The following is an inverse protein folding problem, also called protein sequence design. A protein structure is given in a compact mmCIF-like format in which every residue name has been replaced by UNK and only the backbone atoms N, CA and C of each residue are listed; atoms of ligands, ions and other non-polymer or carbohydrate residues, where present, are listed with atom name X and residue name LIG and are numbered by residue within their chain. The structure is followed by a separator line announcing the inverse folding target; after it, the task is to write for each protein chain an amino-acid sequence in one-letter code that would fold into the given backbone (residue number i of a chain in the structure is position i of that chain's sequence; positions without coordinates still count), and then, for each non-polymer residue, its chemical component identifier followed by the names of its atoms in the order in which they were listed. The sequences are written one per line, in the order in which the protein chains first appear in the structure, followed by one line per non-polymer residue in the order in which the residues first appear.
data_IF_792569479118
#
_entry.id   IF_792569479118
#
_cell.length_a   1.000
_cell.length_b   1.000
_cell.length_c   1.000
_cell.angle_alpha   90.00
_cell.angle_beta   90.00
_cell.angle_gamma   90.00
#
_symmetry.space_group_name_H-M   'P 1'
#
loop_
_entity.id
_entity.type
_entity.pdbx_description
1 polymer ?
#
# COMPACT_ATOMS: atom_id res chain seq x y z
N UNK A 1 -16.44 -0.35 -9.59
CA UNK A 1 -15.63 -0.06 -10.38
C UNK A 1 -16.16 0.22 -11.82
N UNK A 2 -16.28 1.43 -12.02
CA UNK A 2 -15.81 2.37 -13.28
C UNK A 2 -14.97 1.61 -14.55
N UNK A 3 -15.21 0.21 -15.18
CA UNK A 3 -14.36 -0.06 -16.17
C UNK A 3 -13.77 0.47 -17.59
N UNK A 4 -14.83 1.50 -17.50
CA UNK A 4 -14.65 2.71 -18.52
C UNK A 4 -13.64 3.51 -17.97
N UNK A 5 -13.42 4.08 -16.95
CA UNK A 5 -12.59 4.96 -16.82
C UNK A 5 -11.08 4.20 -16.82
N UNK A 6 -10.60 5.22 -16.47
CA UNK A 6 -9.06 5.39 -16.46
C UNK A 6 -8.20 4.80 -14.96
N UNK A 7 -8.60 3.02 -15.14
CA UNK A 7 -7.96 2.50 -13.35
C UNK A 7 -6.85 2.01 -14.12
N UNK A 8 -5.17 2.47 -12.51
CA UNK A 8 -4.53 2.24 -12.25
C UNK A 8 -4.53 1.00 -11.07
N UNK A 9 -3.44 0.20 -10.90
CA UNK A 9 -3.04 -0.52 -9.83
C UNK A 9 -1.53 0.15 -9.59
N UNK A 10 -2.20 1.08 -8.25
CA UNK A 10 -0.57 1.52 -7.23
C UNK A 10 -0.29 0.18 -6.82
N UNK A 11 1.22 0.17 -7.35
CA UNK A 11 1.80 -1.29 -6.65
C UNK A 11 2.33 -0.69 -5.18
N UNK A 12 2.32 -1.50 -3.94
CA UNK A 12 2.87 -1.07 -2.65
C UNK A 12 3.52 -2.17 -1.96
N UNK A 13 4.48 -2.13 -2.28
CA UNK A 13 5.73 -3.06 -1.35
C UNK A 13 5.66 -3.16 0.04
N UNK A 14 5.99 -4.08 0.63
CA UNK A 14 5.71 -4.65 1.65
C UNK A 14 7.14 -3.85 2.16
N UNK A 15 8.15 -2.71 1.76
CA UNK A 15 8.80 -1.99 2.46
C UNK A 15 7.90 -0.50 2.21
N UNK A 16 6.81 -0.42 1.85
CA UNK A 16 6.18 1.06 1.37
C UNK A 16 5.84 1.45 2.88
N UNK A 17 6.21 2.67 3.26
CA UNK A 17 5.98 3.50 4.69
C UNK A 17 4.11 3.84 4.79
N UNK A 18 3.44 3.45 3.87
CA UNK A 18 2.01 3.44 3.62
C UNK A 18 1.01 2.01 4.43
N UNK A 19 2.35 1.19 4.53
CA UNK A 19 1.97 -0.07 5.36
C UNK A 19 2.17 -0.07 6.61
N UNK A 20 1.53 -0.12 7.62
CA UNK A 20 1.67 -0.01 8.78
C UNK A 20 1.34 -1.29 9.76
N UNK A 21 3.22 -1.84 10.42
CA UNK A 21 3.13 -2.97 10.77
C UNK A 21 3.03 -2.78 12.17
N UNK A 22 1.98 -3.52 12.33
CA UNK A 22 1.18 -2.94 14.39
C UNK A 22 2.73 -3.08 15.13
N UNK A 23 3.36 -4.10 15.15
CA UNK A 23 4.82 -4.43 15.60
C UNK A 23 6.17 -4.85 14.63
N UNK A 24 6.44 -3.90 14.28
CA UNK A 24 7.90 -4.21 13.43
C UNK A 24 8.52 -5.97 13.93
N UNK A 25 9.17 -5.95 15.01
CA UNK A 25 9.66 -6.75 15.24
C UNK A 25 9.29 -8.43 15.58
N UNK A 26 7.91 -8.26 15.38
CA UNK A 26 7.00 -9.44 14.98
C UNK A 26 7.57 -10.33 13.75
N UNK A 27 8.19 -9.35 12.50
CA UNK A 27 8.37 -9.87 11.35
C UNK A 27 10.06 -9.68 10.95
N UNK A 28 10.09 -10.49 9.96
CA UNK A 28 11.34 -10.73 9.28
C UNK A 28 11.49 -10.36 8.05
N UNK A 29 12.25 -9.74 7.47
CA UNK A 29 12.85 -9.35 5.72
C UNK A 29 14.43 -9.87 5.71
N UNK A 30 14.47 -10.72 4.38
CA UNK A 30 15.58 -11.05 3.67
C UNK A 30 16.14 -9.44 3.77
N UNK A 31 17.87 -9.32 4.02
CA UNK A 31 18.78 -8.95 3.71
C UNK A 31 18.79 -7.99 2.13
N UNK A 32 18.05 -6.68 2.01
CA UNK A 32 17.44 -6.23 0.69
C UNK A 32 18.82 -5.94 -0.18
N UNK A 33 20.14 -6.01 0.83
CA UNK A 33 21.23 -5.46 0.02
C UNK A 33 22.36 -6.69 -0.15
N UNK A 34 21.79 -8.01 0.07
CA UNK A 34 22.45 -9.53 -0.16
C UNK A 34 21.47 -10.51 -0.43
N UNK A 35 22.10 -10.86 -2.68
CA UNK A 35 22.87 -10.08 -3.02
C UNK A 35 22.35 -9.01 -3.51
N UNK A 36 23.10 -8.18 -3.81
CA UNK A 36 22.78 -6.44 -3.85
C UNK A 36 21.30 -6.56 -5.17
N UNK A 37 19.96 -6.13 -4.90
CA UNK A 37 18.94 -6.49 -5.22
C UNK A 37 18.90 -6.32 -6.47
N UNK A 38 19.41 -5.37 -7.53
CA UNK A 38 20.17 -4.93 -9.07
C UNK A 38 20.71 -6.43 -9.93
N UNK A 39 21.27 -7.60 -9.06
CA UNK A 39 21.83 -8.21 -9.29
C UNK A 39 20.62 -9.87 -9.02
N UNK A 40 19.97 -9.61 -8.61
CA UNK A 40 18.74 -10.52 -8.08
C UNK A 40 17.56 -10.36 -8.53
N UNK A 41 17.28 -9.29 -9.45
CA UNK A 41 16.29 -9.40 -10.27
C UNK A 41 16.77 -10.16 -11.58
N UNK A 42 15.87 -11.17 -12.23
CA UNK A 42 14.55 -11.30 -11.86
C UNK A 42 14.68 -12.86 -11.13
N UNK A 43 15.58 -13.16 -10.92
CA UNK A 43 16.09 -14.41 -10.02
C UNK A 43 15.43 -15.02 -9.05
N UNK A 44 14.85 -13.83 -8.20
CA UNK A 44 13.60 -13.87 -7.39
C UNK A 44 12.08 -13.66 -7.10
N UNK A 45 11.40 -14.72 -7.14
CA UNK A 45 9.31 -14.72 -6.64
C UNK A 45 9.35 -13.65 -6.53
N UNK A 46 9.61 -12.36 -5.64
CA UNK A 46 9.57 -11.76 -4.81
C UNK A 46 9.65 -10.34 -5.53
N UNK A 47 8.60 -9.58 -5.36
CA UNK A 47 8.82 -8.25 -5.63
C UNK A 47 10.22 -7.30 -5.37
N UNK A 48 10.93 -6.53 -5.77
CA UNK A 48 11.68 -6.05 -5.72
C UNK A 48 12.93 -7.10 -4.84
N UNK A 49 12.81 -8.06 -4.64
CA UNK A 49 13.45 -8.99 -4.04
C UNK A 49 13.21 -8.85 -2.41
N UNK A 50 12.07 -8.39 -1.87
CA UNK A 50 11.87 -8.72 -0.46
C UNK A 50 10.88 -9.09 0.09
N UNK A 51 10.81 -9.31 1.15
CA UNK A 51 9.44 -9.84 1.60
C UNK A 51 9.35 -9.52 3.11
N UNK A 52 8.02 -9.41 4.04
CA UNK A 52 7.75 -9.28 5.15
C UNK A 52 7.38 -10.63 5.53
N UNK A 53 7.60 -11.74 6.22
CA UNK A 53 7.69 -12.71 6.82
C UNK A 53 7.11 -12.52 8.49
N UNK A 54 6.06 -13.52 8.88
CA UNK A 54 6.12 -13.77 10.56
C UNK A 54 5.53 -15.54 10.86
N UNK A 55 5.86 -15.35 12.03
CA UNK A 55 5.29 -16.60 12.39
C UNK A 55 4.42 -16.26 13.88
N UNK A 56 4.06 -15.36 14.19
CA UNK A 56 3.81 -14.69 15.38
C UNK A 56 2.33 -14.32 15.61
N UNK A 57 1.67 -15.24 15.92
CA UNK A 57 0.20 -15.26 16.22
C UNK A 57 -0.08 -13.81 16.35
N UNK A 58 -1.71 -13.63 15.61
CA UNK A 58 -1.60 -11.82 15.59
C UNK A 58 -0.63 -10.80 15.18
N UNK A 59 0.55 -11.09 15.03
CA UNK A 59 1.17 -9.76 14.02
C UNK A 59 0.54 -9.56 13.08
N UNK A 60 -0.01 -8.32 13.03
CA UNK A 60 -0.87 -7.68 11.69
C UNK A 60 -0.12 -6.51 11.11
N UNK A 61 -0.53 -5.72 10.06
CA UNK A 61 -0.31 -5.31 9.07
C UNK A 61 -1.82 -4.87 8.62
N UNK A 62 -1.84 -3.25 8.29
CA UNK A 62 -3.20 -1.93 8.22
C UNK A 62 -2.61 -1.16 6.90
N UNK A 63 -3.01 -1.46 6.14
CA UNK A 63 -3.26 -0.05 4.74
C UNK A 63 -4.81 0.62 4.57
N UNK A 64 -4.25 1.89 4.67
CA UNK A 64 -5.53 2.89 4.47
C UNK A 64 -5.12 2.83 2.84
N UNK A 65 -6.27 3.04 2.08
CA UNK A 65 -6.33 2.71 0.51
C UNK A 65 -7.65 3.48 -0.07
N UNK A 66 -7.69 4.08 -1.01
CA UNK A 66 -9.23 4.50 -1.58
C UNK A 66 -9.00 4.06 -3.10
N UNK A 67 -10.40 3.46 -3.12
CA UNK A 67 -10.74 2.20 -4.45
C UNK A 67 -11.20 1.45 -4.21
N UNK A 68 -11.16 0.99 -6.00
CA UNK A 68 -12.56 0.02 -5.41
C UNK A 68 -12.07 -1.79 -5.99
N UNK A 69 -10.85 -1.10 -5.53
CA UNK A 69 -10.02 -3.30 -5.72
C UNK A 69 -9.18 -2.93 -5.22
N UNK A 70 -8.52 -4.19 -4.53
CA UNK A 70 -7.31 -4.72 -3.73
C UNK A 70 -7.02 -5.71 -4.06
N UNK A 71 -6.02 -6.26 -4.29
CA UNK A 71 -5.27 -7.53 -4.32
C UNK A 71 -3.84 -7.62 -3.35
N UNK A 72 -3.85 -8.72 -2.67
CA UNK A 72 -2.74 -9.47 -1.52
C UNK A 72 -1.99 -10.22 -2.49
N UNK A 73 -0.77 -9.94 -2.21
CA UNK A 73 -0.05 -10.87 -3.01
C UNK A 73 0.90 -11.54 -1.72
N UNK A 74 1.24 -12.89 -1.82
CA UNK A 74 2.68 -13.64 -0.51
C UNK A 74 3.13 -14.78 -1.16
N UNK A 75 2.92 -15.36 -0.42
CA UNK A 75 3.80 -17.00 -0.71
C UNK A 75 2.45 -17.75 0.13
N UNK A 76 2.53 -19.08 -0.39
CA UNK A 76 1.67 -20.15 -0.24
C UNK A 76 2.72 -21.46 -0.16
N UNK A 77 2.90 -22.48 0.96
CA UNK A 77 3.30 -23.65 1.00
C UNK A 77 2.95 -24.36 1.90
N UNK A 78 4.19 -25.51 2.41
CA UNK A 78 3.81 -25.87 3.81
C UNK A 78 3.82 -25.48 4.85
N UNK A 79 4.25 -24.65 5.01
CA UNK A 79 5.05 -23.90 6.32
C UNK A 79 4.12 -22.79 6.70
N UNK A 80 2.84 -22.46 5.60
CA UNK A 80 2.15 -21.47 5.71
C UNK A 80 0.74 -21.66 6.40
N UNK A 81 0.09 -20.70 7.63
CA UNK A 81 -0.80 -21.12 8.11
C UNK A 81 -2.03 -20.13 7.59
N UNK A 82 -2.90 -20.40 8.67
CA UNK A 82 -4.04 -19.13 8.68
C UNK A 82 -4.16 -17.83 8.80
N UNK A 83 -4.24 -17.17 7.99
CA UNK A 83 -4.56 -15.56 8.06
C UNK A 83 -6.18 -14.80 8.41
N UNK A 84 -6.13 -13.46 8.73
CA UNK A 84 -7.54 -13.03 8.87
C UNK A 84 -7.09 -12.03 7.59
N UNK A 85 -8.16 -11.55 7.12
CA UNK A 85 -8.14 -10.40 5.92
C UNK A 85 -9.68 -10.03 6.76
N UNK A 86 -9.05 -8.34 6.94
CA UNK A 86 -10.35 -7.60 7.44
C UNK A 86 -10.47 -6.04 6.28
N UNK A 87 -11.33 -6.13 5.51
CA UNK A 87 -11.89 -4.93 5.03
C UNK A 87 -12.83 -3.77 5.84
N UNK A 88 -12.51 -2.85 6.25
CA UNK A 88 -13.27 -2.09 6.88
C UNK A 88 -14.37 -2.57 8.46
N UNK A 89 -13.36 -3.53 9.09
CA UNK A 89 -13.68 -4.30 10.06
C UNK A 89 -14.59 -5.38 9.69
N UNK A 90 -14.42 -5.87 8.70
CA UNK A 90 -15.23 -7.07 8.39
C UNK A 90 -14.47 -8.20 7.72
N UNK A 91 -14.38 -9.09 8.78
CA UNK A 91 -13.21 -10.20 8.93
C UNK A 91 -13.54 -10.80 8.33
N UNK A 92 -12.66 -12.26 7.57
CA UNK A 92 -12.70 -13.17 7.04
C UNK A 92 -11.88 -14.27 6.99
N UNK A 93 -11.23 -15.36 7.16
CA UNK A 93 -10.53 -15.97 7.59
C UNK A 93 -10.04 -16.87 6.20
N UNK A 94 -8.64 -17.07 5.51
CA UNK A 94 -8.16 -17.77 4.66
C UNK A 94 -6.83 -18.12 5.04
N UNK A 95 -6.41 -19.66 4.09
CA UNK A 95 -5.43 -20.24 4.71
C UNK A 95 -4.09 -19.74 3.40
N UNK A 96 -3.00 -19.78 3.63
CA UNK A 96 -2.14 -19.76 2.85
C UNK A 96 -1.13 -20.98 3.04
N UNK A 97 -2.04 -22.50 3.55
CA UNK A 97 -1.22 -23.42 3.18
C UNK A 97 -1.52 -24.23 2.01
N UNK A 98 0.04 -24.78 1.63
CA UNK A 98 -0.35 -25.77 0.36
C UNK A 98 0.29 -26.58 0.68
N UNK A 99 0.64 -28.07 -0.64
CA UNK A 99 1.11 -29.22 -0.40
C UNK A 99 2.75 -29.07 -0.19
N UNK A 100 2.83 -27.60 -1.32
CA UNK A 100 4.01 -27.46 -2.47
C UNK A 100 4.03 -25.89 -2.15
N UNK A 101 5.87 -25.34 -2.02
CA UNK A 101 5.47 -24.11 -2.61
C UNK A 101 5.12 -23.71 -4.05
N UNK A 102 4.23 -22.21 -4.01
CA UNK A 102 3.98 -21.56 -4.69
C UNK A 102 5.92 -21.37 -5.48
N UNK A 103 6.18 -20.83 -7.09
CA UNK A 103 7.01 -20.54 -7.69
C UNK A 103 7.11 -18.90 -8.17
N UNK A 104 5.98 -18.53 -7.67
CA UNK A 104 5.93 -17.04 -8.11
C UNK A 104 5.01 -16.63 -6.80
N UNK A 105 4.68 -14.49 -6.89
CA UNK A 105 3.63 -14.61 -5.98
C UNK A 105 2.87 -14.78 -5.95
N UNK A 106 1.70 -15.59 -4.95
CA UNK A 106 0.60 -16.09 -4.96
C UNK A 106 -0.70 -14.76 -4.72
N UNK A 107 -1.83 -15.00 -5.15
CA UNK A 107 -2.86 -14.20 -4.59
C UNK A 107 -2.97 -14.52 -3.61
N UNK A 108 -2.94 -14.00 -2.48
CA UNK A 108 -3.84 -14.37 -0.86
C UNK A 108 -5.26 -14.00 -0.33
N UNK A 109 -5.56 -12.35 -1.56
CA UNK A 109 -6.37 -11.92 -1.49
C UNK A 109 -7.10 -11.12 -2.61
N UNK A 110 -8.05 -10.83 -3.42
CA UNK A 110 -8.70 -10.32 -4.08
C UNK A 110 -10.19 -9.87 -3.90
N UNK A 111 -10.40 -8.56 -4.40
CA UNK A 111 -11.91 -7.75 -4.18
C UNK A 111 -11.54 -6.87 -5.27
N UNK A 112 -12.49 -6.99 -6.26
CA UNK A 112 -12.39 -6.02 -7.40
C UNK A 112 -13.86 -4.96 -7.60
N UNK A 113 -14.68 -5.10 -6.21
CA UNK A 113 -15.93 -4.94 -6.14
C UNK A 113 -16.13 -4.49 -5.20
N UNK A 114 -15.10 -3.07 -4.56
CA UNK A 114 -15.28 -2.15 -3.21
C UNK A 114 -15.98 -1.11 -3.81
N UNK A 115 -16.65 -0.14 -2.85
CA UNK A 115 -17.02 0.98 -3.27
C UNK A 115 -15.70 2.24 -3.84
N UNK A 116 -16.37 3.17 -4.60
CA UNK A 116 -14.79 4.06 -4.95
C UNK A 116 -15.03 4.66 -3.02
N UNK A 117 -14.38 4.71 -2.18
CA UNK A 117 -14.25 5.27 -1.39
C UNK A 117 -12.99 4.64 -0.11
N UNK A 118 -12.89 5.90 0.64
CA UNK A 118 -11.70 5.15 1.72
C UNK A 118 -12.22 4.09 2.13
N UNK A 119 -11.08 2.95 2.52
CA UNK A 119 -11.17 1.88 2.94
C UNK A 119 -9.89 1.45 3.72
N UNK A 120 -10.13 0.60 4.97
CA UNK A 120 -8.76 0.22 5.69
C UNK A 120 -9.09 -0.96 5.52
N UNK A 121 -7.67 -1.95 4.90
CA UNK A 121 -7.03 -3.28 5.12
C UNK A 121 -6.47 -3.52 6.80
N UNK A 122 -7.21 -4.61 7.24
CA UNK A 122 -6.10 -5.14 8.04
C UNK A 122 -5.82 -6.67 7.25
N UNK A 123 -4.57 -7.42 7.90
CA UNK A 123 -4.07 -8.75 7.43
C UNK A 123 -3.28 -9.16 8.95
N UNK A 124 -3.76 -10.28 9.34
CA UNK A 124 -3.28 -10.71 10.52
C UNK A 124 -3.27 -12.48 10.60
N UNK A 125 -1.94 -12.64 10.92
CA UNK A 125 -1.49 -13.91 11.11
C UNK A 125 -2.51 -14.95 12.61
N UNK A 126 -2.87 -15.91 11.65
CA UNK A 126 -3.59 -16.65 12.59
C UNK A 126 -3.09 -18.17 13.29
N UNK A 127 -1.77 -18.06 12.45
CA UNK A 127 -1.13 -19.46 12.56
C UNK A 127 -1.46 -20.80 12.20
N UNK A 128 -2.02 -21.48 12.41
CA UNK A 128 -2.47 -23.15 12.28
C UNK A 128 -4.03 -22.98 12.79
N UNK A 129 -4.48 -21.93 12.77
CA UNK A 129 -5.87 -21.72 12.63
C UNK A 129 -7.31 -23.11 12.36
N UNK A 130 -6.78 -23.19 11.28
CA UNK A 130 -7.24 -24.23 10.69
C UNK A 130 -6.73 -25.54 10.63
N UNK A 131 -7.81 -26.50 10.82
CA UNK A 131 -7.01 -28.18 10.41
C UNK A 131 -6.30 -28.92 9.24
N UNK A 132 -6.61 -28.09 8.14
CA UNK A 132 -5.72 -28.01 7.26
C UNK A 132 -4.16 -27.51 7.27
N UNK A 133 -3.94 -26.71 8.08
CA UNK A 133 -3.06 -25.70 8.50
C UNK A 133 -2.05 -27.48 8.79
N UNK A 134 -2.31 -28.14 9.36
CA UNK A 134 -0.55 -28.64 9.66
C UNK A 134 0.12 -28.43 10.67
N UNK A 135 -0.40 -27.21 11.50
CA UNK A 135 0.33 -26.95 12.24
C UNK A 135 1.54 -25.94 11.79
N UNK A 136 1.02 -25.43 10.37
CA UNK A 136 1.52 -24.44 10.01
C UNK A 136 1.77 -22.89 9.95
N UNK A 137 2.64 -21.92 10.49
CA UNK A 137 2.09 -20.52 11.22
C UNK A 137 2.80 -19.80 10.64
N UNK A 138 3.51 -20.19 9.26
CA UNK A 138 4.14 -18.56 8.65
C UNK A 138 3.18 -17.48 8.00
N UNK A 139 2.92 -16.57 7.81
CA UNK A 139 2.53 -15.88 6.46
C UNK A 139 3.53 -14.55 6.12
N UNK A 140 3.41 -14.62 4.78
CA UNK A 140 4.49 -13.84 4.06
C UNK A 140 3.61 -12.78 3.07
N UNK A 141 3.86 -11.73 3.49
CA UNK A 141 3.68 -10.88 2.57
C UNK A 141 4.59 -10.41 1.86
N UNK A 142 4.45 -9.98 0.09
CA UNK A 142 5.06 -9.76 -0.93
C UNK A 142 5.05 -8.19 -1.31
N UNK A 143 3.82 -7.91 -1.88
CA UNK A 143 2.78 -6.35 -1.95
C UNK A 143 1.79 -6.60 -2.31
N UNK A 144 1.14 -5.26 -2.18
CA UNK A 144 -0.65 -5.32 -2.40
C UNK A 144 -0.56 -4.51 -3.74
N UNK A 145 -1.55 -4.16 -4.61
CA UNK A 145 -1.95 -3.64 -5.70
C UNK A 145 -3.29 -3.15 -5.08
N UNK A 146 -3.37 -1.62 -5.21
CA UNK A 146 -4.87 -0.79 -4.80
C UNK A 146 -4.81 -0.48 -6.04
N UNK A 147 -5.94 -0.40 -7.01
CA UNK A 147 -6.15 0.04 -8.13
C UNK A 147 -7.07 1.65 -7.63
N UNK A 148 -6.70 2.35 -8.52
CA UNK A 148 -7.14 3.58 -7.91
C UNK A 148 -7.58 4.53 -9.76
N UNK A 149 -8.89 5.52 -9.37
CA UNK A 149 -9.02 5.66 -10.80
C UNK A 149 -8.82 7.02 -11.02
N UNK A 150 -7.85 7.36 -11.83
CA UNK A 150 -6.95 8.77 -12.45
C UNK A 150 -7.35 9.11 -13.65
N UNK A 151 -9.01 8.98 -13.73
CA UNK A 151 -9.75 9.77 -14.84
C UNK A 151 -10.72 8.84 -15.34
N UNK A 152 -11.73 10.19 -16.22
CA UNK A 152 -12.74 9.52 -16.60
C UNK A 152 -12.56 8.89 -18.01
N UNK A 153 -13.95 7.90 -18.74
CA UNK A 153 -13.29 7.12 -19.91
C UNK A 153 -12.79 8.17 -20.50
N UNK A 154 -11.41 7.46 -21.50
CA UNK A 154 -10.91 8.46 -22.55
C UNK A 154 -10.03 9.55 -22.17
N UNK A 155 -9.88 10.10 -20.66
CA UNK A 155 -9.27 10.67 -20.49
C UNK A 155 -7.62 9.97 -20.85
N UNK A 156 -6.25 10.86 -21.24
CA UNK A 156 -5.03 10.53 -21.69
C UNK A 156 -4.53 11.39 -19.36
N UNK A 157 -3.61 10.82 -19.05
CA UNK A 157 -2.86 10.67 -17.88
C UNK A 157 -1.07 10.70 -18.38
N UNK A 158 -1.29 11.87 -17.50
CA UNK A 158 0.65 12.35 -17.49
C UNK A 158 0.88 12.58 -15.96
N UNK A 159 2.39 11.50 -15.91
CA UNK A 159 3.01 11.58 -14.60
C UNK A 159 4.05 13.41 -14.69
N UNK A 160 4.27 13.68 -14.28
CA UNK A 160 4.91 14.77 -13.56
C UNK A 160 6.37 14.41 -12.74
N UNK A 161 7.34 13.91 -13.01
CA UNK A 161 8.02 14.31 -11.55
C UNK A 161 8.62 15.48 -11.14
N UNK A 162 8.57 15.43 -9.61
CA UNK A 162 10.09 16.18 -9.34
C UNK A 162 10.94 16.56 -8.48
N UNK A 163 11.90 16.01 -9.31
CA UNK A 163 13.15 15.33 -7.89
C UNK A 163 13.26 16.51 -6.86
N UNK A 164 14.20 15.75 -5.85
CA UNK A 164 14.59 16.87 -4.38
C UNK A 164 15.27 18.05 -5.03
N UNK A 165 15.81 18.23 -6.10
CA UNK A 165 16.52 20.02 -5.97
C UNK A 165 15.19 20.43 -6.96
N UNK A 166 14.55 20.23 -7.13
CA UNK A 166 13.26 20.95 -7.96
C UNK A 166 12.85 22.27 -7.19
N UNK A 167 12.98 23.31 -7.97
CA UNK A 167 12.92 24.78 -7.46
C UNK A 167 11.56 24.76 -6.83
N UNK A 168 10.79 24.26 -7.36
CA UNK A 168 9.12 23.77 -6.85
C UNK A 168 9.10 23.48 -5.48
N UNK A 169 10.13 22.84 -4.77
CA UNK A 169 10.26 21.94 -3.32
C UNK A 169 10.74 23.47 -2.79
N UNK A 170 9.54 23.33 -1.61
CA UNK A 170 9.82 24.73 -0.92
C UNK A 170 10.46 24.06 0.99
N UNK A 171 11.49 23.96 0.78
CA UNK A 171 12.45 23.40 2.11
C UNK A 171 12.17 24.24 3.42
N UNK A 172 11.61 23.80 4.53
CA UNK A 172 12.28 24.78 6.03
C UNK A 172 13.20 23.40 6.46
N UNK A 173 13.69 24.84 7.72
CA UNK A 173 14.69 23.50 8.64
C UNK A 173 15.48 23.40 7.65
N UNK A 174 16.80 22.33 8.42
CA UNK A 174 18.16 21.74 7.93
C UNK A 174 18.11 20.79 7.04
N UNK A 175 18.29 20.67 6.11
CA UNK A 175 18.28 19.55 4.80
C UNK A 175 19.33 19.19 4.35
N UNK A 176 20.17 18.10 3.98
CA UNK A 176 21.47 17.62 3.96
C UNK A 176 21.12 16.89 1.76
N UNK A 177 21.63 17.51 0.95
CA UNK A 177 21.56 16.52 -0.03
C UNK A 177 22.92 15.22 0.26
N UNK A 178 22.57 13.97 -0.75
CA UNK A 178 23.47 13.10 -0.94
C UNK A 178 22.85 12.80 -2.22
N UNK A 179 24.36 12.28 -3.10
CA UNK A 179 24.08 11.45 -4.45
C UNK A 179 24.43 10.29 -3.96
N UNK A 180 23.87 9.53 -5.36
CA UNK A 180 24.23 8.25 -5.16
C UNK A 180 23.06 7.85 -6.64
N UNK A 181 23.66 6.81 -7.19
CA UNK A 181 23.16 6.43 -9.21
C UNK A 181 21.95 5.60 -8.71
N UNK A 182 21.57 5.24 -7.34
CA UNK A 182 20.43 4.89 -7.27
C UNK A 182 19.04 5.64 -7.02
N UNK A 183 19.29 7.00 -6.72
CA UNK A 183 17.92 7.98 -6.56
C UNK A 183 17.98 8.28 -7.79
N UNK A 184 16.64 8.70 -7.87
CA UNK A 184 16.49 9.51 -9.15
C UNK A 184 16.78 10.72 -9.42
N UNK A 185 17.30 11.50 -10.24
CA UNK A 185 17.65 12.48 -10.58
C UNK A 185 19.08 12.36 -10.14
N UNK A 186 19.34 11.39 -9.28
CA UNK A 186 20.83 11.52 -8.58
C UNK A 186 21.57 12.09 -7.61
N UNK A 187 20.38 12.59 -6.89
CA UNK A 187 20.58 13.41 -5.51
C UNK A 187 19.01 12.67 -4.47
N UNK A 188 19.50 12.86 -3.30
CA UNK A 188 18.63 12.70 -2.21
C UNK A 188 18.49 13.38 -1.65
N UNK A 189 17.56 14.24 -0.76
CA UNK A 189 17.60 15.19 0.85
C UNK A 189 17.21 14.45 1.78
N UNK A 190 17.61 14.75 3.07
CA UNK A 190 17.55 14.04 4.12
C UNK A 190 17.32 15.04 5.44
N UNK A 191 16.78 15.17 6.26
CA UNK A 191 16.56 15.74 7.65
C UNK A 191 16.69 14.46 8.79
N UNK A 192 16.74 14.90 10.11
CA UNK A 192 17.27 14.59 11.41
C UNK A 192 16.71 15.47 12.55
N UNK A 193 15.97 16.55 11.70
CA UNK A 193 15.33 17.82 12.84
C UNK A 193 14.30 17.94 12.40
N UNK A 194 13.48 18.63 12.97
CA UNK A 194 11.84 18.98 12.38
C UNK A 194 12.14 19.92 11.73
N UNK A 195 12.40 19.59 10.44
CA UNK A 195 12.20 20.24 9.04
C UNK A 195 11.19 19.87 8.54
N UNK A 196 10.74 20.76 7.15
CA UNK A 196 9.28 19.89 6.32
C UNK A 196 9.58 20.77 4.79
N UNK A 197 9.26 19.91 3.84
CA UNK A 197 9.39 20.35 2.65
C UNK A 197 7.65 20.36 1.92
N UNK A 198 7.39 21.34 1.51
CA UNK A 198 6.28 21.57 0.51
C UNK A 198 6.27 21.59 -1.18
N UNK A 199 5.32 21.10 -1.67
CA UNK A 199 4.91 21.26 -2.88
C UNK A 199 3.48 21.55 -3.44
N UNK A 200 3.56 22.27 -3.97
CA UNK A 200 2.17 22.71 -4.87
C UNK A 200 2.15 22.60 -6.40
N UNK A 201 0.77 21.65 -6.39
CA UNK A 201 0.81 21.10 -7.73
C UNK A 201 -1.18 20.71 -8.32
N UNK A 202 -0.96 20.61 -9.69
CA UNK A 202 -2.28 20.27 -9.86
C UNK A 202 -2.59 18.95 -10.44
N UNK A 203 -2.86 17.96 -10.27
CA UNK A 203 -3.08 16.49 -10.33
C UNK A 203 -4.43 15.63 -9.78
N UNK A 204 -4.67 14.77 -10.32
CA UNK A 204 -5.39 13.62 -9.31
C UNK A 204 -4.75 12.36 -8.92
N UNK A 205 -3.55 12.15 -8.64
CA UNK A 205 -2.94 11.55 -7.86
C UNK A 205 -1.58 12.32 -7.59
N UNK A 206 -0.91 11.64 -6.12
CA UNK A 206 0.30 12.18 -5.66
C UNK A 206 0.99 11.20 -4.93
N UNK A 207 2.14 10.68 -5.09
CA UNK A 207 3.34 9.91 -5.33
C UNK A 207 4.47 10.40 -4.52
N UNK A 208 4.53 9.74 -2.85
CA UNK A 208 6.13 10.89 -2.47
C UNK A 208 7.04 9.29 -2.23
N UNK A 209 8.39 9.44 -3.00
CA UNK A 209 9.13 8.82 -3.00
C UNK A 209 10.36 9.02 -2.15
N UNK A 210 11.26 8.02 -1.52
CA UNK A 210 12.19 7.84 -0.52
C UNK A 210 12.78 6.97 -0.03
N UNK A 211 14.10 6.92 0.64
CA UNK A 211 14.25 5.53 1.20
C UNK A 211 13.60 5.16 2.78
N UNK A 212 14.06 4.05 3.06
CA UNK A 212 13.26 3.27 4.14
C UNK A 212 15.01 2.37 5.12
N UNK A 213 14.72 3.13 5.79
CA UNK A 213 16.08 2.61 6.85
C UNK A 213 15.74 2.41 8.17
N UNK A 214 16.04 1.62 9.10
CA UNK A 214 16.09 1.58 10.50
C UNK A 214 16.06 2.91 11.69
N UNK A 215 17.39 3.83 10.80
CA UNK A 215 17.78 5.15 11.43
C UNK A 215 16.67 5.87 11.19
N UNK A 216 15.97 5.48 10.15
CA UNK A 216 14.20 6.52 10.17
C UNK A 216 13.96 6.64 11.18
N UNK A 217 12.28 7.80 10.97
CA UNK A 217 11.52 7.60 11.78
C UNK A 217 10.23 8.05 11.24
N UNK A 218 8.91 8.46 12.27
CA UNK A 218 8.00 9.20 11.49
C UNK A 218 7.84 10.13 11.40
N UNK A 219 6.91 10.58 10.30
CA UNK A 219 6.74 11.55 9.32
C UNK A 219 5.17 12.33 9.41
N UNK A 220 4.80 12.72 9.24
CA UNK A 220 3.55 13.20 8.72
C UNK A 220 3.62 14.07 7.73
N UNK A 221 2.37 13.62 6.82
CA UNK A 221 1.81 14.07 5.93
C UNK A 221 0.75 14.84 5.69
N UNK A 222 0.73 16.23 5.43
CA UNK A 222 -0.39 16.80 4.89
C UNK A 222 -0.98 17.35 3.68
N UNK A 223 -1.86 17.01 3.18
CA UNK A 223 -2.54 17.44 1.92
C UNK A 223 -3.68 18.60 2.09
N UNK A 224 -3.58 19.54 1.63
CA UNK A 224 -4.23 20.80 1.53
C UNK A 224 -4.70 21.26 3.40
N UNK A 225 -6.06 20.94 3.64
CA UNK A 225 -6.55 21.40 5.14
C UNK A 225 -6.44 20.20 5.75
N UNK A 226 -6.29 19.13 5.46
CA UNK A 226 -6.88 17.88 5.88
C UNK A 226 -6.04 17.71 7.21
N UNK A 227 -6.69 16.46 7.76
CA UNK A 227 -5.12 16.33 9.15
C UNK A 227 -4.65 15.78 8.62
N UNK A 228 -3.44 15.88 9.68
CA UNK A 228 -2.23 15.35 9.18
C UNK A 228 -1.97 14.10 9.34
N UNK A 229 -1.40 12.98 8.73
CA UNK A 229 -1.19 11.51 8.96
C UNK A 229 0.18 11.37 8.40
N UNK A 230 0.27 10.37 9.99
CA UNK A 230 1.35 9.86 10.41
C UNK A 230 2.06 8.52 9.75
N UNK A 231 3.40 8.82 8.91
CA UNK A 231 3.60 7.38 8.56
C UNK A 231 5.06 6.81 9.51
N UNK A 232 5.54 5.76 9.49
CA UNK A 232 6.85 5.54 9.87
C UNK A 232 7.49 4.84 8.73
N UNK A 233 9.19 4.98 8.35
CA UNK A 233 10.24 4.41 7.89
C UNK A 233 10.95 3.57 7.78
N UNK A 234 10.65 2.86 9.56
CA UNK A 234 11.25 1.55 10.26
C UNK A 234 10.95 0.35 10.04
N UNK A 235 11.58 -0.74 9.65
CA UNK A 235 11.37 -1.42 8.52
C UNK A 235 11.87 -3.25 9.35
N UNK A 236 11.84 -2.70 10.85
CA UNK A 236 12.43 -3.57 11.84
C UNK A 236 13.37 -4.70 11.25
N UNK A 237 14.34 -4.48 10.05
CA UNK A 237 15.51 -5.68 10.24
C UNK A 237 16.21 -5.73 11.68
N UNK A 238 16.31 -7.10 11.72
CA UNK A 238 16.66 -7.37 12.92
C UNK A 238 18.22 -7.54 12.73
N UNK A 239 18.96 -8.44 13.68
CA UNK A 239 20.68 -8.37 13.45
C UNK A 239 21.74 -7.89 12.94
N UNK A 240 22.63 -8.49 12.57
CA UNK A 240 23.81 -7.98 11.49
C UNK A 240 23.76 -6.86 10.41
N UNK A 241 22.53 -6.67 10.19
CA UNK A 241 22.54 -5.76 8.53
C UNK A 241 20.89 -4.59 9.29
N UNK A 242 20.97 -4.87 10.16
CA UNK A 242 20.00 -4.03 10.73
C UNK A 242 19.83 -2.63 10.90
N UNK A 243 21.10 -1.89 10.71
CA UNK A 243 21.54 -0.50 10.44
C UNK A 243 21.80 -0.28 9.13
N UNK A 244 21.82 -1.14 7.88
CA UNK A 244 22.40 -0.94 6.90
C UNK A 244 21.09 -1.59 6.02
N UNK A 245 20.08 -1.90 6.51
CA UNK A 245 18.39 -2.55 5.62
C UNK A 245 17.73 -1.46 4.97
N UNK A 246 18.43 -1.37 3.76
CA UNK A 246 17.93 -0.12 3.25
C UNK A 246 17.73 -0.95 1.41
N UNK A 247 16.41 -0.92 1.20
CA UNK A 247 16.25 -1.40 -0.20
C UNK A 247 16.76 0.25 -1.31
N UNK A 248 17.12 -1.02 -2.20
CA UNK A 248 18.12 0.17 -3.29
C UNK A 248 16.74 0.85 -4.24
N UNK A 249 15.79 0.38 -4.29
CA UNK A 249 14.85 1.08 -4.90
C UNK A 249 14.01 2.05 -4.14
N UNK A 250 13.58 3.36 -4.03
CA UNK A 250 12.96 4.46 -3.59
C UNK A 250 11.29 3.87 -3.04
N UNK A 251 11.15 3.81 -1.75
CA UNK A 251 9.73 3.35 -1.34
C UNK A 251 8.90 4.06 -1.62
N UNK A 252 7.71 3.85 -1.61
CA UNK A 252 6.46 4.89 -1.71
C UNK A 252 6.29 5.17 -0.24
N UNK A 253 6.59 6.67 -0.07
CA UNK A 253 6.18 7.12 1.39
C UNK A 253 4.97 7.91 1.59
N UNK A 254 4.12 8.16 0.51
CA UNK A 254 2.79 8.53 0.92
C UNK A 254 2.33 8.64 -0.84
N UNK A 255 0.93 7.84 -0.58
CA UNK A 255 -0.09 8.05 -1.45
C UNK A 255 -1.33 8.59 -1.45
N UNK A 256 -1.49 9.69 -2.56
CA UNK A 256 -3.02 10.41 -2.29
C UNK A 256 -3.56 10.04 -3.87
N UNK A 257 -4.91 10.01 -3.94
CA UNK A 257 -5.61 9.38 -5.35
C UNK A 257 -6.77 10.71 -5.07
N UNK A 258 -7.58 10.55 -6.24
CA UNK A 258 -9.05 11.08 -6.47
C UNK A 258 -8.63 12.48 -6.20
N UNK A 259 -7.96 13.19 -6.52
CA UNK A 259 -7.80 14.48 -6.17
C UNK A 259 -8.17 15.33 -7.02
N UNK A 260 -9.13 16.42 -6.72
CA UNK A 260 -9.79 17.44 -7.62
C UNK A 260 -9.38 18.22 -8.79
N UNK A 261 -9.45 19.38 -9.49
CA UNK A 261 -8.96 19.61 -10.31
C UNK A 261 -8.46 20.74 -9.59
N UNK A 262 -8.69 21.03 -8.50
CA UNK A 262 -8.11 22.63 -7.56
C UNK A 262 -6.00 22.19 -7.42
N UNK A 263 -5.91 23.77 -7.14
CA UNK A 263 -4.23 23.41 -6.94
C UNK A 263 -4.56 22.61 -5.40
N UNK A 264 -3.26 22.04 -5.05
CA UNK A 264 -3.44 21.18 -3.69
C UNK A 264 -2.04 20.95 -3.44
N UNK A 265 -1.61 21.31 -1.64
CA UNK A 265 -0.29 21.37 -1.70
C UNK A 265 -0.13 20.15 -0.55
N UNK A 266 0.80 19.75 -0.79
CA UNK A 266 0.93 18.69 0.18
C UNK A 266 2.68 19.23 0.89
N UNK A 267 2.42 18.89 2.26
CA UNK A 267 3.39 19.17 3.09
C UNK A 267 4.04 18.14 3.78
N UNK A 268 5.64 17.32 3.89
CA UNK A 268 5.86 16.29 4.54
C UNK A 268 6.83 16.81 5.52
N UNK A 269 6.53 16.47 7.20
CA UNK A 269 7.39 16.45 8.14
C UNK A 269 7.83 15.43 8.85
N UNK A 270 9.30 15.49 9.16
CA UNK A 270 10.01 15.01 9.76
C UNK A 270 9.16 15.45 11.59
N UNK A 271 8.76 14.31 11.86
CA UNK A 271 7.89 14.42 13.15
C UNK A 271 8.66 13.69 14.32
N UNK A 272 9.53 12.82 14.18
CA UNK A 272 10.59 11.70 14.83
C UNK A 272 10.53 12.58 15.77
N UNK A 273 10.54 11.43 16.92
CA UNK A 273 11.70 11.89 18.61
C UNK A 273 13.00 10.75 18.14
N UNK A 274 13.67 11.86 18.99
CA UNK A 274 15.38 11.41 19.15
C UNK A 274 16.19 11.25 17.74
N UNK A 275 15.60 12.91 17.00
CA UNK A 275 16.51 13.02 15.72
C UNK A 275 17.00 11.89 14.72
N UNK A 276 15.73 10.62 14.38
CA UNK A 276 15.72 9.85 13.32
C UNK A 276 15.46 10.79 12.04
N UNK A 277 15.93 9.68 10.97
CA UNK A 277 16.08 9.95 9.45
C UNK A 277 14.49 10.39 8.70
N UNK A 278 14.48 11.39 7.90
CA UNK A 278 13.19 11.16 6.71
C UNK A 278 14.37 11.29 5.45
N UNK A 279 14.11 10.82 4.43
CA UNK A 279 14.86 10.92 3.05
C UNK A 279 13.54 11.24 2.06
N UNK A 280 14.12 12.06 1.49
CA UNK A 280 12.67 12.42 -0.10
C UNK A 280 13.65 11.84 -1.17
N UNK A 281 13.52 11.16 -1.90
CA UNK A 281 14.01 11.20 -3.44
C UNK A 281 13.72 12.05 -4.52
N UNK A 282 11.93 11.95 -4.45
CA UNK A 282 10.66 12.74 -5.15
C UNK A 282 9.58 12.68 -5.02
N UNK A 283 9.15 13.34 -5.72
CA UNK A 283 7.49 13.36 -5.43
C UNK A 283 7.25 13.09 -7.43
N UNK A 284 6.08 12.53 -7.54
CA UNK A 284 5.16 12.88 -8.66
C UNK A 284 3.84 12.98 -8.76
N UNK A 285 3.16 13.58 -9.55
CA UNK A 285 2.01 13.93 -9.86
C UNK A 285 1.75 13.73 -10.97
N UNK A 286 0.20 13.19 -11.09
CA UNK A 286 -0.47 12.85 -12.01
C UNK A 286 -1.93 13.79 -12.47
N UNK A 287 -1.19 14.21 -13.57
CA UNK A 287 -2.45 15.06 -14.29
C UNK A 287 -3.23 14.17 -15.52
N UNK A 288 -4.43 14.26 -15.20
CA UNK A 288 -5.56 13.87 -16.34
C UNK A 288 -5.79 14.59 -17.35
N UNK A 289 -5.90 14.63 -18.64
CA UNK A 289 -6.81 15.51 -19.72
C UNK A 289 -8.11 16.17 -19.19
N UNK A 290 -8.78 15.30 -18.50
CA UNK A 290 -10.22 15.51 -18.18
C UNK A 290 -10.16 15.15 -16.71
N UNK A 291 -10.75 16.14 -15.58
CA UNK A 291 -11.05 15.22 -14.24
C UNK A 291 -12.13 14.88 -14.26
N UNK A 292 -12.88 13.20 -13.57
CA UNK A 292 -14.26 13.14 -13.59
C UNK A 292 -14.71 14.32 -12.23
N UNK A 293 -15.99 14.06 -12.89
CA UNK A 293 -17.27 14.08 -11.47
C UNK A 293 -17.01 14.03 -10.86
N UNK A 294 -16.65 14.28 -9.58
CA UNK A 294 -16.67 13.79 -7.71
C UNK A 294 -18.13 13.40 -7.75
N UNK A 295 -18.49 12.23 -8.01
CA UNK A 295 -19.86 12.02 -7.50
C UNK A 295 -19.23 10.87 -6.19
N UNK A 296 -19.60 12.02 -5.29
CA UNK A 296 -20.29 11.19 -3.56
C UNK A 296 -21.37 10.57 -3.75
N UNK A 297 -21.52 9.40 -3.94
CA UNK A 297 -22.97 8.72 -3.78
C UNK A 297 -23.19 8.57 -2.16
N UNK A 298 -23.27 10.10 -1.56
CA UNK A 298 -24.20 10.03 -0.62
C UNK A 298 -25.65 9.06 -0.99
N UNK A 299 -25.15 7.73 -0.57
CA UNK A 299 -26.63 7.14 -0.04
C UNK A 299 -27.52 7.83 1.32
N UNK A 300 -27.95 8.63 1.10
CA UNK A 300 -28.90 9.22 2.04
C UNK A 300 -30.18 8.68 2.05
N UNK A 301 -29.96 7.50 2.87
CA UNK A 301 -31.09 6.45 3.39
C UNK A 301 -31.73 7.94 4.43
N UNK A 302 -32.70 9.36 3.98
CA UNK A 302 -33.57 9.61 4.65
C UNK A 302 -34.22 8.88 5.01
N UNK A 303 -33.90 8.31 6.35
CA UNK A 303 -34.92 8.42 7.29
C UNK A 303 -36.39 8.43 7.44
N UNK A 304 -37.33 8.41 6.64
CA UNK A 304 -38.77 8.70 5.97
C UNK A 304 -38.92 8.00 7.54
N UNK A 305 -39.81 9.07 8.35
CA UNK A 305 -40.19 9.10 9.82
C UNK A 305 -41.70 8.43 8.90
N UNK A 306 -42.28 7.25 9.43
CA UNK A 306 -43.49 6.58 9.80
C UNK A 306 -44.02 6.33 10.99
N UNK A 307 -44.74 6.75 11.69
CA UNK A 307 -45.26 6.42 13.00
C UNK A 307 -46.46 5.81 11.87
N UNK A 308 -46.51 4.58 13.05
CA UNK A 308 -48.15 3.57 13.35
C UNK A 308 -47.47 2.30 14.12
N UNK A 309 -48.32 2.63 15.54
CA UNK A 309 -48.63 1.53 16.27
C UNK A 309 -48.80 0.19 16.30
N UNK A 310 -48.33 -0.03 17.28
CA UNK A 310 -48.32 -2.04 17.81
C UNK A 310 -49.72 -3.06 17.47
N UNK A 311 -48.97 -4.23 17.31
CA UNK A 311 -49.72 -4.98 17.11
C UNK A 311 -49.09 -6.11 17.70
N UNK A 312 -49.43 -7.09 18.44
CA UNK A 312 -48.49 -8.27 18.89
C UNK A 312 -48.57 -9.50 18.52
N UNK A 313 -47.85 -10.49 17.75
CA UNK A 313 -48.19 -11.84 18.14
C UNK A 313 -46.87 -12.52 17.65
N UNK A 314 -46.78 -13.55 18.35
CA UNK A 314 -46.08 -15.23 17.88
C UNK A 314 -44.68 -15.20 16.94
N UNK A 315 -43.56 -15.46 17.86
CA UNK A 315 -42.74 -16.75 17.49
C UNK A 315 -42.99 -17.56 16.13
N UNK A 316 -42.07 -17.77 15.60
CA UNK A 316 -41.32 -19.39 15.77
C UNK A 316 -39.77 -19.21 14.66
N UNK A 317 -39.25 -20.19 15.24
CA UNK A 317 -38.05 -20.78 14.76
C UNK A 317 -37.46 -20.63 13.60
N UNK A 318 -35.87 -20.56 13.93
CA UNK A 318 -34.81 -20.52 12.96
C UNK A 318 -34.64 -22.16 12.61
N UNK A 319 -34.31 -22.65 11.17
CA UNK A 319 -33.94 -23.38 10.85
C UNK A 319 -32.51 -23.20 10.08
N UNK A 320 -31.37 -23.53 10.04
CA UNK A 320 -30.42 -24.05 9.25
C UNK A 320 -29.94 -24.65 8.70
N UNK A 321 -29.53 -24.06 6.96
CA UNK A 321 -28.87 -25.43 6.57
C UNK A 321 -28.53 -24.90 5.26
N UNK A 322 -26.90 -25.63 5.36
CA UNK A 322 -26.18 -24.95 4.11
C UNK A 322 -26.57 -24.45 2.55
N UNK A 323 -25.74 -23.28 1.78
CA UNK A 323 -26.25 -23.23 0.93
C UNK A 323 -24.79 -23.78 0.19
N UNK A 324 -25.35 -24.70 -0.36
CA UNK A 324 -23.59 -24.73 -1.76
C UNK A 324 -23.41 -23.39 -2.91
N UNK A 325 -22.17 -23.27 -2.85
CA UNK A 325 -21.68 -22.18 -4.29
C UNK A 325 -21.22 -23.19 -4.92
N UNK A 326 -22.44 -22.92 -6.14
CA UNK A 326 -21.82 -23.44 -7.59
C UNK A 326 -20.65 -22.96 -8.12
N UNK A 327 -20.54 -23.65 -8.54
CA UNK A 327 -19.30 -23.12 -9.44
C UNK A 327 -19.58 -22.77 -10.88
N UNK A 328 -18.99 -21.76 -11.68
CA UNK A 328 -18.26 -21.73 -12.92
C UNK A 328 -18.21 -20.20 -13.24
N UNK A 329 -17.45 -19.25 -14.02
CA UNK A 329 -16.00 -19.96 -14.22
C UNK A 329 -15.32 -18.81 -14.53
N UNK A 330 -13.98 -18.57 -14.60
CA UNK A 330 -12.97 -17.75 -15.51
C UNK A 330 -13.10 -16.63 -15.82
N UNK A 331 -12.63 -15.77 -14.82
CA UNK A 331 -12.45 -14.34 -15.30
C UNK A 331 -11.24 -13.90 -15.88
N UNK A 332 -11.21 -14.17 -16.72
CA UNK A 332 -9.26 -13.28 -17.47
C UNK A 332 -9.65 -12.14 -17.51
N UNK A 333 -8.62 -12.03 -15.89
CA UNK A 333 -8.46 -10.97 -16.06
C UNK A 333 -6.63 -10.46 -16.55
N UNK A 334 -7.03 -9.40 -17.68
CA UNK A 334 -6.36 -8.82 -18.14
C UNK A 334 -5.29 -8.21 -17.26
N UNK A 335 -3.83 -8.77 -16.73
CA UNK A 335 -2.94 -8.23 -16.00
C UNK A 335 -2.19 -7.35 -17.01
N UNK A 336 -2.64 -6.24 -17.35
CA UNK A 336 -1.89 -4.79 -17.97
C UNK A 336 -1.26 -4.40 -16.96
N UNK A 337 0.14 -5.42 -16.35
CA UNK A 337 0.83 -4.94 -15.45
C UNK A 337 1.72 -3.82 -16.49
N UNK A 338 1.07 -2.63 -16.20
CA UNK A 338 2.24 -1.45 -16.19
C UNK A 338 3.48 -1.72 -15.42
N UNK A 339 4.17 -2.53 -15.67
CA UNK A 339 6.03 -2.68 -15.13
C UNK A 339 6.50 -1.15 -15.57
N UNK A 340 6.31 -0.24 -14.27
CA UNK A 340 7.10 1.15 -14.60
C UNK A 340 8.63 0.67 -14.38
N UNK A 341 8.99 -0.50 -15.33
CA UNK A 341 10.21 -0.25 -15.89
C UNK A 341 11.44 0.97 -15.09
N UNK A 342 11.27 1.50 -13.63
CA UNK A 342 12.19 2.16 -12.92
C UNK A 342 14.45 2.12 -14.03
N UNK A 343 13.61 2.21 -14.83
CA UNK A 343 14.95 2.42 -15.83
C UNK A 343 15.47 3.73 -16.28
N UNK A 344 16.60 4.36 -15.58
CA UNK A 344 17.04 5.50 -16.12
C UNK A 344 17.56 5.41 -17.19
N UNK A 345 17.38 5.81 -18.40
CA UNK A 345 18.36 6.44 -19.61
C UNK A 345 18.95 5.09 -20.08
N UNK A 346 18.33 5.28 -22.01
CA UNK A 346 18.87 5.31 -22.80
C UNK A 346 20.41 5.85 -22.77
N UNK A 347 21.62 4.74 -23.27
CA UNK A 347 22.55 5.06 -23.63
C UNK A 347 23.03 5.68 -24.88
N UNK A 348 23.65 6.73 -25.48
CA UNK A 348 24.24 7.28 -26.22
C UNK A 348 25.10 6.55 -27.22
#
# INVERSE_FOLDING_TARGET
MDPTAVNTNVTIDDWDSILNYANPADWQTPDPQSPPLATVLPTTPWLDGTYHQTGVVNASITLDFQGPAIYVFGASGPTYGSYAVSIDGVETTYSAYATSNATTPHLLYGNGALAYSSHTLQLRNLGAAQASDQGASAFLLDFILATVQLGPAGATITNTTVEDNDPKLKYSGTWTEESGPLFSGGTSIYTNTNSSVSLTFNGTALYIFGDTVNNHGEYSVTIDNHQPQTYNSIRGCGGAFGKFCEKTQPSLRYFAGNLDSSEHTVTVTNIAINSTFIDLDRFVYTTPSQYAPITTSLNSSAAATTSSASSSSSTQKASSAPGMFDRSPLLLLFIGAFWFLRLGRARA
#
